data_IF_700832611373
#
_entry.id   IF_700832611373
#
_cell.length_a   1.000
_cell.length_b   1.000
_cell.length_c   1.000
_cell.angle_alpha   90.00
_cell.angle_beta   90.00
_cell.angle_gamma   90.00
#
_symmetry.space_group_name_H-M   'P 1'
#
loop_
_entity.id
_entity.type
_entity.pdbx_description
1 polymer ?
#
# COMPACT_ATOMS: atom_id res chain seq x y z
N UNK A 1 28.69 -13.31 -0.34
CA UNK A 1 27.06 -13.26 0.20
C UNK A 1 26.59 -11.99 -0.03
N UNK A 2 25.88 -11.21 -0.46
CA UNK A 2 25.39 -9.96 -1.08
C UNK A 2 23.23 -9.84 -0.47
N UNK A 3 23.30 -10.25 0.91
CA UNK A 3 21.56 -9.82 1.14
C UNK A 3 21.17 -8.54 1.00
N UNK A 4 20.44 -8.23 0.21
CA UNK A 4 19.69 -7.28 0.38
C UNK A 4 18.17 -7.26 0.54
N UNK A 5 17.39 -7.63 -0.18
CA UNK A 5 15.65 -8.13 -0.27
C UNK A 5 15.54 -8.44 1.14
N UNK A 6 16.46 -9.78 1.00
CA UNK A 6 16.28 -10.39 2.24
C UNK A 6 16.39 -10.28 3.56
N UNK A 7 17.12 -9.30 4.28
CA UNK A 7 17.46 -8.52 5.43
C UNK A 7 16.42 -7.66 5.33
N UNK A 8 15.58 -7.00 4.56
CA UNK A 8 15.12 -5.75 4.53
C UNK A 8 13.71 -5.78 4.32
N UNK A 9 13.23 -6.86 3.32
CA UNK A 9 11.63 -6.81 2.63
C UNK A 9 10.45 -6.88 3.82
N UNK A 10 10.63 -7.36 4.97
CA UNK A 10 9.88 -7.49 6.32
C UNK A 10 9.68 -6.41 6.84
N UNK A 11 10.81 -5.87 6.99
CA UNK A 11 11.01 -5.03 8.11
C UNK A 11 10.31 -3.56 7.63
N UNK A 12 9.77 -3.28 6.64
CA UNK A 12 8.88 -1.95 6.59
C UNK A 12 7.72 -2.43 5.72
N UNK A 13 6.83 -2.06 6.24
CA UNK A 13 5.29 -2.06 5.25
C UNK A 13 5.12 -0.35 4.95
N UNK A 14 3.98 -0.59 3.97
CA UNK A 14 3.60 1.08 3.66
C UNK A 14 2.11 1.53 3.69
N UNK A 15 1.98 1.94 4.76
CA UNK A 15 0.49 2.15 5.55
C UNK A 15 -0.29 3.56 5.10
N UNK A 16 -1.56 3.30 4.71
CA UNK A 16 -2.02 4.64 3.76
C UNK A 16 -3.73 4.78 4.31
N UNK A 17 -3.98 5.65 4.81
CA UNK A 17 -5.77 5.89 5.20
C UNK A 17 -6.56 6.06 3.27
N UNK A 18 -7.65 5.03 3.56
CA UNK A 18 -8.17 5.14 2.63
C UNK A 18 -9.18 6.53 2.43
N UNK A 19 -9.05 7.05 0.85
CA UNK A 19 -9.54 8.25 0.30
C UNK A 19 -10.81 8.17 0.15
N UNK A 20 -11.48 7.00 -0.66
CA UNK A 20 -11.97 6.68 -1.39
C UNK A 20 -12.89 5.02 -1.42
N UNK A 21 -14.19 5.03 -1.37
CA UNK A 21 -14.68 3.62 -1.73
C UNK A 21 -15.63 3.98 -2.91
N UNK A 22 -15.47 2.73 -3.96
CA UNK A 22 -16.49 3.00 -4.63
C UNK A 22 -16.50 1.27 -4.98
N UNK A 23 -18.01 1.02 -5.84
CA UNK A 23 -18.86 -0.22 -6.65
C UNK A 23 -18.50 -0.18 -7.74
N UNK A 24 -18.16 -1.38 -8.18
CA UNK A 24 -18.52 -1.05 -9.69
C UNK A 24 -18.85 -2.56 -10.05
N UNK A 25 -20.49 -2.78 -10.08
CA UNK A 25 -20.65 -4.46 -10.06
C UNK A 25 -20.62 -5.17 -9.04
N UNK A 26 -19.52 -6.25 -8.62
CA UNK A 26 -19.20 -7.16 -7.23
C UNK A 26 -17.94 -6.33 -7.29
N UNK A 27 -17.71 -5.92 -8.16
CA UNK A 27 -15.84 -5.50 -7.71
C UNK A 27 -16.16 -3.87 -6.86
N UNK A 28 -15.29 -4.31 -5.48
CA UNK A 28 -15.25 -2.68 -4.68
C UNK A 28 -13.52 -2.16 -4.55
N UNK A 29 -13.57 -1.06 -4.74
CA UNK A 29 -12.61 -0.37 -4.85
C UNK A 29 -12.17 0.28 -3.51
N UNK A 30 -10.84 0.37 -3.20
CA UNK A 30 -10.45 0.83 -1.90
C UNK A 30 -9.20 1.85 -2.49
N UNK A 31 -10.01 3.81 -2.71
CA UNK A 31 -8.31 4.22 -3.14
C UNK A 31 -7.87 4.68 -1.50
N UNK A 32 -6.55 4.69 -1.89
CA UNK A 32 -5.73 5.05 -0.64
C UNK A 32 -5.27 6.65 -0.84
N UNK A 33 -4.21 7.01 0.23
CA UNK A 33 -4.03 8.34 -0.32
C UNK A 33 -2.21 8.56 -0.93
N UNK A 34 -1.88 7.35 -1.29
CA UNK A 34 -0.88 7.19 -1.77
C UNK A 34 -0.47 6.16 -3.02
N UNK A 35 0.28 5.60 -3.75
CA UNK A 35 0.24 4.93 -5.26
C UNK A 35 1.60 4.41 -5.30
N UNK A 36 1.54 3.87 -6.78
CA UNK A 36 2.76 3.58 -7.55
C UNK A 36 4.34 4.79 -7.01
N UNK A 37 3.60 5.82 -7.10
CA UNK A 37 4.92 6.87 -6.80
C UNK A 37 5.72 6.35 -5.22
N UNK A 38 4.88 5.51 -4.03
CA UNK A 38 5.34 5.30 -3.33
C UNK A 38 5.54 3.56 -3.01
N UNK A 39 5.01 3.26 -3.97
CA UNK A 39 5.44 1.43 -4.18
C UNK A 39 5.09 1.28 -5.21
N UNK A 40 6.33 1.44 -6.74
CA UNK A 40 5.75 1.14 -7.94
C UNK A 40 6.14 -0.44 -8.18
N UNK A 41 6.15 -1.29 -7.04
CA UNK A 41 6.85 -2.95 -7.68
C UNK A 41 5.13 -3.36 -7.88
N UNK A 42 4.47 -3.35 -7.66
CA UNK A 42 2.91 -4.13 -8.25
C UNK A 42 2.47 -3.53 -9.71
N UNK A 43 2.92 -2.26 -10.15
CA UNK A 43 2.30 -2.05 -11.58
C UNK A 43 3.73 -2.38 -12.18
N UNK A 44 4.87 -2.40 -11.75
CA UNK A 44 6.15 -2.43 -12.65
C UNK A 44 6.33 -3.94 -12.67
N UNK A 45 6.17 -4.82 -12.20
CA UNK A 45 6.65 -6.19 -11.76
C UNK A 45 5.24 -7.13 -11.86
N UNK A 46 4.37 -6.97 -11.32
CA UNK A 46 3.03 -7.46 -10.76
C UNK A 46 3.88 -8.24 -9.30
N UNK A 47 3.91 -7.72 -8.77
CA UNK A 47 4.90 -7.95 -7.07
C UNK A 47 3.48 -8.02 -6.73
N UNK A 48 3.25 -9.14 -5.80
CA UNK A 48 2.03 -9.25 -4.78
C UNK A 48 2.48 -8.94 -3.49
N UNK A 49 2.32 -8.42 -2.84
CA UNK A 49 2.18 -7.35 -1.40
C UNK A 49 0.52 -8.14 -0.47
N UNK A 50 0.84 -8.63 0.28
CA UNK A 50 -0.32 -9.11 1.48
C UNK A 50 -0.72 -7.54 1.75
N UNK A 51 -2.32 -7.49 1.98
CA UNK A 51 -2.50 -6.25 1.87
C UNK A 51 -3.78 -6.66 3.50
N UNK A 52 -3.70 -5.76 4.21
CA UNK A 52 -4.33 -5.85 5.20
C UNK A 52 -5.39 -4.72 5.78
N UNK A 53 -6.60 -4.56 6.40
CA UNK A 53 -7.35 -3.24 6.63
C UNK A 53 -6.93 -3.33 8.37
N UNK A 54 -6.09 -2.56 8.64
CA UNK A 54 -5.40 -2.53 10.27
C UNK A 54 -6.14 -1.83 10.78
N UNK A 55 -7.28 -0.99 10.58
CA UNK A 55 -8.74 -0.71 11.50
C UNK A 55 -9.54 -1.56 11.73
N UNK A 56 -9.53 -2.95 10.74
CA UNK A 56 -10.71 -3.94 10.92
C UNK A 56 -9.76 -5.23 11.21
N UNK A 57 -8.59 -5.45 11.39
CA UNK A 57 -7.95 -6.51 11.31
C UNK A 57 -8.51 -7.72 11.68
N UNK A 58 -9.09 -7.73 12.77
CA UNK A 58 -10.40 -8.61 13.45
C UNK A 58 -11.78 -9.16 12.31
N UNK A 59 -11.63 -8.33 11.50
CA UNK A 59 -13.13 -8.56 10.87
C UNK A 59 -13.08 -9.19 9.66
N UNK A 60 -13.77 -10.44 9.28
CA UNK A 60 -13.98 -11.38 8.14
C UNK A 60 -14.19 -10.69 7.15
N UNK A 61 -13.38 -10.92 5.52
CA UNK A 61 -13.83 -10.83 4.31
C UNK A 61 -15.40 -10.72 4.26
N UNK A 62 -15.78 -9.34 3.90
CA UNK A 62 -17.20 -9.36 3.60
C UNK A 62 -16.84 -9.20 1.64
N UNK A 63 -15.91 -9.33 0.65
CA UNK A 63 -15.84 -9.30 -0.80
C UNK A 63 -14.61 -9.11 -1.02
N UNK A 64 -14.51 -9.14 -2.42
CA UNK A 64 -13.08 -8.84 -2.97
C UNK A 64 -12.73 -7.53 -3.37
N UNK A 65 -11.53 -6.57 -2.90
CA UNK A 65 -11.32 -4.97 -3.49
C UNK A 65 -10.23 -5.13 -3.97
N UNK A 66 -9.95 -3.92 -5.10
CA UNK A 66 -8.90 -3.53 -5.83
C UNK A 66 -8.63 -2.40 -4.77
N UNK A 67 -7.15 -2.22 -4.64
CA UNK A 67 -6.58 -1.04 -3.35
C UNK A 67 -6.02 -0.60 -4.91
N UNK A 68 -6.15 1.12 -4.83
CA UNK A 68 -5.78 1.76 -6.02
C UNK A 68 -5.33 2.83 -5.04
N UNK A 69 -4.25 3.44 -6.24
CA UNK A 69 -3.51 4.75 -5.63
C UNK A 69 -4.13 6.19 -6.37
N UNK A 70 -3.58 7.45 -6.11
CA UNK A 70 -4.42 8.36 -6.69
C UNK A 70 -3.87 9.23 -7.64
N UNK A 71 -2.78 8.16 -8.89
CA UNK A 71 -2.14 8.51 -10.00
C UNK A 71 -3.28 8.59 -10.43
N UNK A 72 -3.23 9.67 -11.92
CA UNK A 72 -3.51 9.28 -13.27
C UNK A 72 -3.45 8.65 -14.04
N UNK A 73 -2.90 7.30 -13.35
CA UNK A 73 -2.15 6.31 -14.28
C UNK A 73 -3.50 5.00 -14.05
N UNK A 74 -3.82 4.21 -15.35
CA UNK A 74 -4.73 3.17 -15.37
C UNK A 74 -4.25 1.79 -14.02
N UNK A 75 -2.83 2.05 -14.29
CA UNK A 75 -1.54 1.04 -13.74
C UNK A 75 -1.60 1.30 -12.18
N UNK A 76 -2.21 2.65 -11.14
CA UNK A 76 -1.81 2.39 -10.22
C UNK A 76 -2.95 1.73 -9.30
N UNK A 77 -2.52 0.49 -9.20
CA UNK A 77 -2.78 -0.62 -8.55
C UNK A 77 -1.92 -1.39 -7.67
N UNK A 78 -2.46 -0.97 -6.46
CA UNK A 78 -1.04 -1.77 -5.26
C UNK A 78 -1.90 -3.10 -5.00
N UNK A 79 -2.68 -3.45 -5.32
CA UNK A 79 -3.54 -4.76 -5.03
C UNK A 79 -5.00 -5.08 -5.66
N UNK A 80 -5.06 -5.95 -6.63
CA UNK A 80 -6.13 -6.65 -7.13
C UNK A 80 -6.73 -7.62 -6.22
N UNK A 81 -7.62 -7.75 -6.25
CA UNK A 81 -8.60 -9.46 -5.87
C UNK A 81 -8.60 -9.37 -4.56
N UNK A 82 -8.33 -8.46 -3.31
CA UNK A 82 -7.63 -8.69 -2.08
C UNK A 82 -8.92 -8.79 -1.21
N UNK A 83 -9.49 -10.22 -0.47
CA UNK A 83 -10.00 -10.26 0.37
C UNK A 83 -9.69 -9.27 1.54
N UNK A 84 -11.11 -8.79 1.47
CA UNK A 84 -10.41 -7.50 2.72
C UNK A 84 -12.24 -7.61 3.74
N UNK A 85 -12.31 -7.04 5.29
CA UNK A 85 -13.22 -7.04 5.62
C UNK A 85 -13.93 -5.29 5.08
N UNK A 86 -15.33 -5.06 5.45
CA UNK A 86 -16.02 -3.73 5.06
C UNK A 86 -14.93 -2.67 5.04
N UNK A 87 -14.76 -2.13 4.25
CA UNK A 87 -13.35 -1.11 4.18
C UNK A 87 -14.45 0.12 4.30
N UNK A 88 -14.00 1.29 4.65
CA UNK A 88 -14.35 2.64 4.81
C UNK A 88 -13.42 4.00 4.51
N UNK A 89 -14.29 4.78 3.91
CA UNK A 89 -13.27 6.05 3.99
C UNK A 89 -12.69 6.52 5.30
N UNK A 90 -11.44 6.40 5.43
CA UNK A 90 -10.90 6.68 6.76
C UNK A 90 -10.08 5.55 7.36
N UNK A 91 -10.68 4.38 6.67
CA UNK A 91 -9.45 3.25 7.07
C UNK A 91 -8.39 3.04 7.22
N UNK A 92 -7.65 2.28 7.97
CA UNK A 92 -6.33 2.56 7.27
C UNK A 92 -5.58 1.21 6.55
N UNK A 93 -5.15 1.04 5.32
CA UNK A 93 -4.92 0.01 4.75
C UNK A 93 -2.81 -0.31 4.67
N UNK A 94 -2.56 -1.47 5.57
CA UNK A 94 -1.20 -2.23 5.42
C UNK A 94 -0.45 -3.18 4.33
N UNK A 95 0.22 -2.36 3.55
CA UNK A 95 0.60 -2.92 2.63
C UNK A 95 1.95 -3.49 2.87
N UNK A 96 2.11 -5.16 3.02
CA UNK A 96 3.38 -5.69 3.65
C UNK A 96 4.34 -5.94 2.70
N UNK A 97 6.00 -6.19 3.28
CA UNK A 97 6.65 -6.29 2.10
C UNK A 97 7.07 -5.58 1.53
N UNK A 98 7.12 -4.26 2.16
CA UNK A 98 7.51 -2.80 1.06
C UNK A 98 8.69 -2.25 1.64
N UNK A 99 9.38 -2.89 2.73
CA UNK A 99 10.89 -2.61 3.08
C UNK A 99 12.36 -2.60 2.14
N UNK A 100 11.89 -3.69 1.11
CA UNK A 100 12.73 -3.39 0.07
C UNK A 100 11.91 -3.36 -1.57
N UNK A 101 13.07 -2.10 -2.00
CA UNK A 101 12.78 -1.82 -3.33
C UNK A 101 11.47 -0.75 -3.47
N UNK A 102 10.72 -0.35 -2.21
CA UNK A 102 9.48 0.31 -1.54
C UNK A 102 10.48 1.75 -2.24
N UNK A 103 10.68 2.59 -1.09
CA UNK A 103 10.97 4.05 -0.90
C UNK A 103 12.10 4.10 -1.96
N UNK A 104 13.73 3.30 -2.25
CA UNK A 104 14.20 3.69 -3.17
C UNK A 104 14.14 3.89 -4.21
N UNK A 105 12.47 3.70 -4.93
CA UNK A 105 12.20 3.69 -6.31
C UNK A 105 10.77 4.07 -6.05
N UNK A 106 10.84 5.04 -4.98
CA UNK A 106 9.37 6.09 -5.25
C UNK A 106 9.99 7.32 -5.97
N UNK A 107 8.77 8.09 -6.87
CA UNK A 107 9.03 9.21 -7.62
C UNK A 107 7.81 10.71 -7.27
N UNK A 108 8.39 11.27 -7.97
CA UNK A 108 7.17 12.71 -7.78
C UNK A 108 6.17 12.59 -8.94
N UNK A 109 5.92 11.34 -9.77
CA UNK A 109 5.13 11.41 -10.65
C UNK A 109 3.79 11.89 -9.92
N UNK A 110 2.94 12.64 -10.96
CA UNK A 110 1.92 13.48 -10.74
C UNK A 110 2.15 14.30 -9.73
N UNK A 111 3.41 15.39 -9.68
CA UNK A 111 3.84 16.07 -8.71
C UNK A 111 3.08 15.68 -7.34
N UNK A 112 3.35 14.50 -6.89
CA UNK A 112 2.79 13.77 -5.56
C UNK A 112 4.24 13.32 -4.60
N UNK A 113 3.94 14.10 -3.16
CA UNK A 113 5.35 13.25 -2.24
C UNK A 113 5.07 11.84 -2.16
N UNK A 114 5.70 11.33 -1.98
CA UNK A 114 5.70 9.35 -1.75
C UNK A 114 5.40 9.55 -0.59
N UNK A 115 5.23 8.48 0.08
CA UNK A 115 4.99 8.02 1.69
C UNK A 115 5.82 8.44 2.59
N UNK A 116 5.54 9.38 3.59
CA UNK A 116 6.79 9.58 4.55
C UNK A 116 7.04 8.63 5.48
N UNK A 117 8.66 7.87 5.44
CA UNK A 117 9.66 7.49 5.99
C UNK A 117 9.36 7.53 7.78
N UNK A 118 8.84 6.61 8.48
CA UNK A 118 8.90 6.56 10.27
C UNK A 118 9.59 5.21 10.36
N UNK A 119 10.31 5.48 11.77
CA UNK A 119 11.15 4.03 12.20
C UNK A 119 10.28 3.66 13.58
N UNK A 120 9.88 2.45 13.80
CA UNK A 120 9.44 2.05 15.25
C UNK A 120 11.21 1.47 15.79
N UNK A 121 10.90 1.88 17.23
CA UNK A 121 12.13 1.65 18.15
C UNK A 121 13.17 2.70 18.33
N UNK A 122 13.94 2.85 19.53
CA UNK A 122 14.23 3.60 20.24
C UNK A 122 15.00 4.91 19.60
N UNK A 123 14.92 5.81 19.49
CA UNK A 123 14.68 7.31 19.14
C UNK A 123 14.22 7.29 17.65
N UNK A 124 13.31 7.80 17.43
CA UNK A 124 13.23 9.25 16.48
C UNK A 124 14.64 9.60 16.28
N UNK A 125 15.49 9.61 14.85
CA UNK A 125 16.53 10.20 14.60
C UNK A 125 16.08 11.37 13.85
N UNK A 126 15.81 12.45 14.90
CA UNK A 126 15.54 13.76 15.15
C UNK A 126 16.46 14.50 13.52
N UNK A 127 15.89 15.22 12.68
CA UNK A 127 16.33 16.39 12.52
C UNK A 127 14.53 16.96 11.90
#
# INVERSE_FOLDING_TARGET
LEPGRFLVAEAGVLAAPVTLVRRKGETRFAGIATGMNSLIRPMLYGAWHPIVNLTRVDEAPVGTWHIVGPICETGDILGRDRLLPETRVGDVLLIDNAGAYGAVMSSRYNLREPAQELVFGDEALGD
#
